data_IF_372044470702
#
_entry.id   IF_372044470702
#
_cell.length_a   1.000
_cell.length_b   1.000
_cell.length_c   1.000
_cell.angle_alpha   90.00
_cell.angle_beta   90.00
_cell.angle_gamma   90.00
#
_symmetry.space_group_name_H-M   'P 1'
#
loop_
_entity.id
_entity.type
_entity.pdbx_description
1 polymer ?
#
# COMPACT_ATOMS: atom_id res chain seq x y z
N UNK A 1 -14.52 -19.02 -16.13
CA UNK A 1 -13.06 -19.59 -16.37
C UNK A 1 -12.02 -18.27 -17.25
N UNK A 2 -12.86 -18.10 -18.16
CA UNK A 2 -12.56 -16.74 -18.88
C UNK A 2 -12.66 -15.48 -17.83
N UNK A 3 -13.11 -14.83 -17.77
CA UNK A 3 -12.86 -13.51 -16.51
C UNK A 3 -11.84 -14.03 -15.53
N UNK A 4 -11.59 -15.25 -15.02
CA UNK A 4 -10.56 -15.37 -13.83
C UNK A 4 -9.13 -15.36 -14.58
N UNK A 5 -9.01 -15.80 -15.96
CA UNK A 5 -7.70 -15.77 -16.40
C UNK A 5 -7.38 -14.43 -17.08
N UNK A 6 -8.79 -13.65 -17.29
CA UNK A 6 -8.21 -11.99 -17.98
C UNK A 6 -7.77 -11.40 -16.31
N UNK A 7 -8.44 -11.88 -15.01
CA UNK A 7 -8.28 -11.30 -13.67
C UNK A 7 -6.47 -11.46 -13.79
N UNK A 8 -6.15 -12.61 -13.27
CA UNK A 8 -5.00 -13.36 -13.21
C UNK A 8 -3.57 -12.39 -14.04
N UNK A 9 -4.59 -12.76 -15.54
CA UNK A 9 -3.23 -12.05 -16.25
C UNK A 9 -2.98 -10.45 -15.95
N UNK A 10 -4.51 -9.64 -15.79
CA UNK A 10 -4.26 -8.23 -15.39
C UNK A 10 -3.49 -8.13 -14.24
N UNK A 11 -3.80 -8.59 -13.17
CA UNK A 11 -3.05 -8.73 -11.93
C UNK A 11 -1.37 -8.87 -12.30
N UNK A 12 -1.14 -9.99 -13.31
CA UNK A 12 0.49 -10.16 -13.61
C UNK A 12 1.12 -9.42 -14.14
N UNK A 13 0.30 -8.43 -15.05
CA UNK A 13 1.01 -7.49 -15.97
C UNK A 13 1.04 -6.21 -15.27
N UNK A 14 0.37 -6.02 -13.90
CA UNK A 14 0.64 -4.48 -12.51
C UNK A 14 1.29 -5.10 -11.74
N UNK A 15 1.59 -6.08 -11.72
CA UNK A 15 2.75 -6.67 -10.78
C UNK A 15 4.23 -7.29 -10.95
N UNK A 16 4.30 -7.45 -12.15
CA UNK A 16 5.91 -7.76 -13.24
C UNK A 16 6.54 -6.35 -13.15
N UNK A 17 6.31 -5.35 -12.87
CA UNK A 17 7.46 -4.25 -12.77
C UNK A 17 6.98 -3.26 -11.79
N UNK A 18 6.43 -3.76 -10.81
CA UNK A 18 6.13 -2.80 -9.57
C UNK A 18 7.51 -1.94 -8.54
N UNK A 19 8.64 -2.75 -9.01
CA UNK A 19 9.63 -2.04 -8.27
C UNK A 19 10.39 -1.21 -9.26
N UNK A 20 10.31 -1.22 -10.22
CA UNK A 20 11.00 -0.52 -11.30
C UNK A 20 11.33 1.10 -11.52
N UNK A 21 10.32 1.35 -10.29
CA UNK A 21 10.54 3.06 -10.31
C UNK A 21 10.39 3.65 -8.89
N UNK A 22 11.45 4.65 -8.44
CA UNK A 22 11.79 5.01 -7.51
C UNK A 22 10.08 5.66 -6.68
N UNK A 23 9.78 5.54 -5.74
CA UNK A 23 8.54 6.08 -4.97
C UNK A 23 8.42 7.34 -5.44
N UNK A 24 6.93 7.60 -5.67
CA UNK A 24 6.44 9.50 -5.97
C UNK A 24 6.39 9.55 -4.61
N UNK A 25 6.56 10.67 -4.55
CA UNK A 25 6.64 12.00 -3.00
C UNK A 25 5.13 11.24 -2.50
N UNK A 26 4.23 10.97 -2.12
CA UNK A 26 3.16 10.76 -1.73
C UNK A 26 3.09 9.30 -1.61
N UNK A 27 3.60 8.59 -2.56
CA UNK A 27 3.84 6.94 -1.86
C UNK A 27 4.95 7.17 -0.68
N UNK A 28 5.64 7.76 -0.86
CA UNK A 28 7.04 7.71 0.11
C UNK A 28 5.87 7.72 1.33
N UNK A 29 5.49 9.24 1.57
CA UNK A 29 4.88 9.68 2.66
C UNK A 29 3.74 8.85 3.34
N UNK A 30 3.10 8.24 2.28
CA UNK A 30 2.08 7.10 2.56
C UNK A 30 3.18 5.46 3.02
N UNK A 31 3.83 5.33 2.31
CA UNK A 31 4.88 4.19 3.17
C UNK A 31 5.28 4.58 4.89
N UNK A 32 5.96 5.69 5.01
CA UNK A 32 5.91 6.22 6.29
C UNK A 32 5.37 6.16 7.31
N UNK A 33 4.26 6.88 6.48
CA UNK A 33 2.97 6.85 7.65
C UNK A 33 2.55 5.32 7.76
N UNK A 34 2.54 4.48 7.45
CA UNK A 34 1.94 3.22 7.09
C UNK A 34 2.78 2.30 8.15
N UNK A 35 4.25 2.59 8.11
CA UNK A 35 5.29 1.74 8.73
C UNK A 35 5.28 2.00 10.14
N UNK A 36 4.79 2.98 10.77
CA UNK A 36 4.61 3.59 11.99
C UNK A 36 3.95 2.23 12.83
N UNK A 37 4.10 2.18 14.18
CA UNK A 37 3.74 1.09 15.41
C UNK A 37 1.89 1.62 15.00
N UNK A 38 1.19 1.04 14.86
CA UNK A 38 -0.15 1.51 14.75
C UNK A 38 -0.88 2.77 15.33
N UNK A 39 -0.53 2.11 16.86
CA UNK A 39 -0.84 3.24 17.76
C UNK A 39 -0.78 4.59 17.67
N UNK A 40 1.08 5.05 17.48
CA UNK A 40 1.78 5.97 17.40
C UNK A 40 0.69 6.72 15.20
N UNK A 41 0.75 5.90 14.63
CA UNK A 41 -0.02 5.66 13.24
C UNK A 41 -1.34 6.41 13.35
N UNK A 42 -2.37 5.97 14.61
CA UNK A 42 -3.48 6.72 15.01
C UNK A 42 -3.24 7.93 15.33
N UNK A 43 -2.74 8.14 16.38
CA UNK A 43 -2.36 9.22 17.18
C UNK A 43 -1.58 10.41 16.25
N UNK A 44 -0.98 10.32 15.41
CA UNK A 44 -0.09 11.35 14.46
C UNK A 44 -0.96 11.43 13.26
N UNK A 45 -2.24 11.18 13.19
CA UNK A 45 -2.99 10.66 11.72
C UNK A 45 -3.07 12.77 11.13
N UNK A 46 -2.85 13.20 10.10
CA UNK A 46 -3.48 14.03 9.64
C UNK A 46 -5.00 14.14 9.32
N UNK A 47 -4.84 15.66 9.97
CA UNK A 47 -7.09 15.75 10.06
C UNK A 47 -7.51 15.71 8.75
N UNK A 48 -6.44 15.66 7.68
CA UNK A 48 -7.60 15.97 6.17
C UNK A 48 -7.57 14.26 5.82
N UNK A 49 -6.89 13.38 6.45
CA UNK A 49 -7.43 11.60 6.07
C UNK A 49 -7.83 10.86 6.60
N UNK A 50 -8.21 9.95 6.48
CA UNK A 50 -9.07 9.15 7.47
C UNK A 50 -7.88 7.93 7.63
N UNK A 51 -7.93 7.04 8.35
CA UNK A 51 -6.71 6.15 9.27
C UNK A 51 -7.22 5.17 7.90
N UNK A 52 -8.24 4.74 7.15
CA UNK A 52 -8.74 3.13 6.92
C UNK A 52 -7.38 3.12 6.08
N UNK A 53 -7.01 3.83 5.29
CA UNK A 53 -6.29 3.69 4.06
C UNK A 53 -4.91 3.03 5.22
N UNK A 54 -4.55 3.84 5.60
CA UNK A 54 -2.88 3.63 6.28
C UNK A 54 -2.93 2.70 7.06
N UNK A 55 -4.07 2.16 8.05
CA UNK A 55 -4.24 0.58 8.40
C UNK A 55 -4.61 -0.53 7.61
N UNK A 56 -5.34 0.17 6.37
CA UNK A 56 -4.76 -1.17 5.33
C UNK A 56 -3.68 -1.57 4.83
N UNK A 57 -2.47 -0.86 4.91
CA UNK A 57 -1.23 -0.24 3.61
C UNK A 57 -0.31 -0.88 5.11
N UNK A 58 -0.63 -0.42 6.32
CA UNK A 58 -0.05 -0.75 7.50
C UNK A 58 0.24 -2.67 7.41
N UNK A 59 -1.23 -2.98 7.67
CA UNK A 59 -1.46 -4.65 7.18
C UNK A 59 -1.10 -5.09 6.17
N UNK A 60 -0.80 -4.78 4.64
CA UNK A 60 -0.33 -4.83 3.78
C UNK A 60 0.88 -5.16 4.04
N UNK A 61 2.19 -4.03 4.32
CA UNK A 61 3.25 -3.86 4.44
C UNK A 61 3.84 -5.39 5.67
N UNK A 62 2.94 -5.21 6.56
CA UNK A 62 3.28 -6.55 7.59
C UNK A 62 3.17 -7.85 6.96
N UNK A 63 2.26 -8.09 5.55
CA UNK A 63 2.17 -9.23 4.98
C UNK A 63 3.09 -9.32 3.67
N UNK A 64 3.77 -8.67 2.93
CA UNK A 64 4.25 -8.28 1.70
C UNK A 64 5.61 -7.84 1.72
N UNK A 65 5.84 -7.07 2.58
CA UNK A 65 7.00 -6.97 3.47
C UNK A 65 7.32 -4.97 2.57
N UNK A 66 8.64 -4.54 2.80
CA UNK A 66 8.62 -3.25 2.65
C UNK A 66 9.66 -3.16 0.72
#
# INVERSE_FOLDING_TARGET
MLCSLLALAAFALRAYHLDGQSLWSDEGISLVRSSRPLGEMLAQMPVEHVPGYFVALHAWIALAGE
#
